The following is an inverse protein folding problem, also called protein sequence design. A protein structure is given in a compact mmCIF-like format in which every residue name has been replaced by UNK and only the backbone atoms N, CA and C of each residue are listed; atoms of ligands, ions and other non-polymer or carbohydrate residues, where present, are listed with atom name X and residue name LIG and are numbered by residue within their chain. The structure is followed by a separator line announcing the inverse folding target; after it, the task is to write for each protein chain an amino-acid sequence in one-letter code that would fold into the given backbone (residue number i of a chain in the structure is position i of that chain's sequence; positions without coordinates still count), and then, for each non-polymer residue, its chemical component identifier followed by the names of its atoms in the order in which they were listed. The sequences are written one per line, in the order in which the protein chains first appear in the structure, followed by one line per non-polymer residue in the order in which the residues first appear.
data_IF_704672361789
#
_entry.id   IF_704672361789
#
_cell.length_a   1.000
_cell.length_b   1.000
_cell.length_c   1.000
_cell.angle_alpha   90.00
_cell.angle_beta   90.00
_cell.angle_gamma   90.00
#
_symmetry.space_group_name_H-M   'P 1'
#
loop_
_entity.id
_entity.type
_entity.pdbx_description
1 polymer ?
#
# COMPACT_ATOMS: atom_id res chain seq x y z
N UNK A 1 16.27 35.88 -44.07
CA UNK A 1 16.51 34.39 -44.00
C UNK A 1 17.14 34.81 -42.23
N UNK A 2 15.88 34.10 -41.10
CA UNK A 2 16.23 34.13 -39.46
C UNK A 2 17.10 32.46 -39.41
N UNK A 3 18.36 32.83 -39.15
CA UNK A 3 19.34 31.85 -38.48
C UNK A 3 19.09 32.29 -36.75
N UNK A 4 19.13 30.84 -36.14
CA UNK A 4 19.44 30.88 -35.09
C UNK A 4 19.15 31.88 -33.76
N UNK A 5 18.36 30.73 -33.25
CA UNK A 5 17.77 30.75 -31.92
C UNK A 5 17.66 29.88 -31.33
N UNK A 6 18.59 28.81 -30.64
CA UNK A 6 18.99 28.08 -29.59
C UNK A 6 17.57 27.07 -29.43
N UNK A 7 17.37 25.73 -29.90
CA UNK A 7 16.72 24.80 -28.80
C UNK A 7 17.98 23.97 -28.03
N UNK A 8 17.49 24.72 -26.81
CA UNK A 8 18.34 24.13 -25.69
C UNK A 8 17.36 23.72 -24.55
N UNK A 9 16.06 23.53 -24.64
CA UNK A 9 15.09 23.53 -23.68
C UNK A 9 14.97 21.76 -24.11
N UNK A 10 15.90 20.94 -24.65
CA UNK A 10 15.60 19.27 -24.05
C UNK A 10 16.33 18.81 -23.05
N UNK A 11 16.66 19.82 -21.51
CA UNK A 11 17.24 19.11 -20.45
C UNK A 11 16.00 18.19 -19.89
N UNK A 12 16.13 17.19 -20.18
CA UNK A 12 15.25 15.79 -19.86
C UNK A 12 15.51 16.10 -17.88
N UNK A 13 14.45 15.99 -17.72
CA UNK A 13 13.86 15.46 -16.34
C UNK A 13 14.36 14.45 -16.43
N UNK A 14 15.53 13.82 -16.22
CA UNK A 14 16.42 12.35 -15.91
C UNK A 14 14.82 12.05 -15.16
N UNK A 15 14.07 10.83 -15.71
CA UNK A 15 13.00 9.83 -14.92
C UNK A 15 13.87 9.60 -13.73
N UNK A 16 13.96 10.10 -12.77
CA UNK A 16 13.89 9.40 -11.49
C UNK A 16 12.33 8.32 -10.97
N UNK A 17 12.88 7.43 -11.42
CA UNK A 17 12.69 5.85 -10.74
C UNK A 17 12.72 6.21 -9.70
N UNK A 18 12.10 6.85 -8.76
CA UNK A 18 12.10 6.66 -7.25
C UNK A 18 11.67 5.30 -6.69
N UNK A 19 12.49 4.34 -6.50
CA UNK A 19 12.54 3.29 -6.13
C UNK A 19 11.31 4.01 -5.30
N UNK A 20 9.90 3.71 -5.31
CA UNK A 20 9.03 4.12 -4.46
C UNK A 20 9.47 4.38 -2.96
N UNK A 21 10.15 5.24 -2.22
CA UNK A 21 10.36 5.74 -1.30
C UNK A 21 8.83 5.46 -0.27
N UNK A 22 9.02 4.36 0.46
CA UNK A 22 7.84 3.95 1.21
C UNK A 22 7.46 5.52 2.19
N UNK A 23 6.15 5.60 1.58
CA UNK A 23 4.82 6.77 2.48
C UNK A 23 5.01 6.33 3.96
N UNK A 24 5.20 4.99 4.09
CA UNK A 24 5.29 4.51 5.78
C UNK A 24 6.43 4.46 6.45
N UNK A 25 7.49 5.09 5.81
CA UNK A 25 8.17 5.81 7.01
C UNK A 25 10.10 4.34 6.49
N UNK A 26 10.66 4.31 7.24
CA UNK A 26 11.99 3.54 7.53
C UNK A 26 11.65 2.71 8.71
N UNK A 27 11.95 1.42 7.92
CA UNK A 27 11.82 0.28 9.05
C UNK A 27 11.94 -1.29 8.40
N UNK A 28 11.40 -1.61 9.15
CA UNK A 28 11.24 -3.80 8.78
C UNK A 28 9.70 -3.20 8.19
N UNK A 29 9.96 -3.84 6.41
CA UNK A 29 9.04 -3.81 5.57
C UNK A 29 7.81 -4.43 5.82
N UNK A 30 8.14 -5.42 7.07
CA UNK A 30 6.84 -6.39 7.21
C UNK A 30 6.48 -5.30 7.80
N UNK A 31 6.96 -5.07 9.54
CA UNK A 31 6.49 -4.15 10.12
C UNK A 31 5.34 -2.62 9.73
N UNK A 32 6.12 -2.18 9.06
CA UNK A 32 5.72 -1.40 8.28
C UNK A 32 4.25 -1.46 7.64
N UNK A 33 4.02 -2.84 6.72
CA UNK A 33 2.80 -2.91 5.99
C UNK A 33 1.69 -3.90 6.98
N UNK A 34 2.51 -4.61 8.24
CA UNK A 34 1.20 -4.80 9.40
C UNK A 34 0.72 -3.63 10.29
N UNK A 35 1.00 -2.43 10.61
CA UNK A 35 0.49 -1.36 10.49
C UNK A 35 -0.27 -0.89 10.36
N UNK A 36 -0.20 -0.50 8.41
CA UNK A 36 -0.74 0.23 7.60
C UNK A 36 -2.25 -0.46 7.45
N UNK A 37 -1.35 -1.58 7.54
CA UNK A 37 -3.31 -2.73 6.78
C UNK A 37 -3.98 -2.29 8.49
N UNK A 38 -3.95 -2.53 9.44
CA UNK A 38 -4.54 -1.98 10.38
C UNK A 38 -5.72 -0.92 10.04
N UNK A 39 -4.63 0.23 9.93
CA UNK A 39 -5.34 1.44 9.44
C UNK A 39 -5.83 1.38 8.51
N UNK A 40 -5.69 1.20 7.38
CA UNK A 40 -6.44 0.74 6.15
C UNK A 40 -7.50 -0.07 6.18
N UNK A 41 -7.68 -1.07 7.24
CA UNK A 41 -8.64 -2.14 7.60
C UNK A 41 -9.69 -1.36 8.66
N UNK A 42 -9.34 -0.13 9.47
CA UNK A 42 -10.23 0.70 10.52
C UNK A 42 -10.98 1.44 9.39
N UNK A 43 -9.98 2.28 8.65
CA UNK A 43 -10.69 3.37 7.73
C UNK A 43 -11.48 2.50 6.80
N UNK A 44 -11.19 1.22 5.71
CA UNK A 44 -11.91 0.52 4.73
C UNK A 44 -13.42 0.30 5.56
N UNK A 45 -13.77 0.20 6.68
CA UNK A 45 -15.02 -0.62 7.41
C UNK A 45 -15.88 0.44 7.40
N UNK A 46 -15.23 1.74 7.98
CA UNK A 46 -15.72 3.12 8.12
C UNK A 46 -16.34 3.33 7.32
N UNK A 47 -15.39 3.14 5.71
CA UNK A 47 -15.36 4.07 4.32
C UNK A 47 -17.21 2.59 3.58
N UNK A 48 -17.12 1.80 3.96
CA UNK A 48 -17.87 0.79 3.97
C UNK A 48 -19.03 0.56 4.72
N UNK A 49 -19.36 1.21 5.50
CA UNK A 49 -20.31 1.13 6.46
C UNK A 49 -21.20 3.03 6.56
N UNK A 50 -20.30 4.04 6.24
CA UNK A 50 -20.51 5.11 5.98
C UNK A 50 -21.26 5.49 4.44
N UNK A 51 -21.23 5.09 3.49
CA UNK A 51 -21.50 5.55 2.18
C UNK A 51 -22.52 4.27 1.26
N UNK A 52 -23.43 4.42 0.42
CA UNK A 52 -24.29 3.55 0.22
C UNK A 52 -23.50 3.88 -1.31
N UNK A 53 -22.82 2.83 -1.66
CA UNK A 53 -22.00 3.08 -3.08
C UNK A 53 -22.93 2.37 -4.68
N UNK A 54 -23.91 2.13 -4.02
CA UNK A 54 -25.48 2.07 -5.34
C UNK A 54 -25.65 3.38 -5.84
N UNK A 55 -25.30 4.64 -5.25
CA UNK A 55 -25.53 6.05 -5.03
C UNK A 55 -24.53 6.82 -5.27
N UNK A 56 -24.45 7.75 -6.75
CA UNK A 56 -23.51 7.98 -7.66
C UNK A 56 -22.96 9.37 -6.80
N UNK A 57 -24.04 9.59 -6.40
CA UNK A 57 -23.65 10.94 -5.44
C UNK A 57 -22.41 10.97 -4.24
N UNK A 58 -23.33 9.65 -3.63
CA UNK A 58 -22.15 9.19 -2.31
C UNK A 58 -21.14 8.73 -2.34
N UNK A 59 -20.80 7.88 -3.36
CA UNK A 59 -19.61 7.25 -4.41
C UNK A 59 -18.87 8.64 -4.80
N UNK A 60 -19.17 9.27 -5.22
CA UNK A 60 -18.54 10.66 -5.79
C UNK A 60 -17.96 11.86 -4.41
N UNK A 61 -18.84 11.31 -3.08
CA UNK A 61 -18.44 12.18 -2.25
C UNK A 61 -17.46 11.51 -1.35
N UNK A 62 -17.60 10.31 -0.97
CA UNK A 62 -16.55 9.21 0.01
C UNK A 62 -15.03 9.91 -1.20
N UNK A 63 -15.15 9.55 -2.72
CA UNK A 63 -13.96 9.79 -3.55
C UNK A 63 -13.10 11.73 -2.91
N UNK A 64 -14.02 12.30 -3.04
CA UNK A 64 -13.64 13.39 -2.47
C UNK A 64 -13.29 13.51 -1.28
N UNK A 65 -13.74 12.70 -0.21
CA UNK A 65 -13.70 13.15 1.29
C UNK A 65 -12.34 11.94 1.70
N UNK A 66 -12.38 10.85 1.28
CA UNK A 66 -11.15 9.70 1.33
C UNK A 66 -10.45 9.36 -0.05
N UNK A 67 -10.68 9.82 -0.82
CA UNK A 67 -9.61 9.27 -2.46
C UNK A 67 -8.07 9.12 -1.97
N UNK A 68 -7.37 10.21 -0.75
CA UNK A 68 -6.10 10.76 -0.32
C UNK A 68 -6.01 9.35 -0.04
N UNK A 69 -6.31 8.21 0.68
CA UNK A 69 -5.93 6.81 1.15
C UNK A 69 -5.89 6.30 0.04
N UNK A 70 -6.09 6.08 -1.04
CA UNK A 70 -5.73 5.00 -2.28
C UNK A 70 -4.15 5.44 -2.56
N UNK A 71 -3.66 6.33 -2.35
CA UNK A 71 -2.36 6.69 -2.55
C UNK A 71 -1.41 5.97 -1.06
N UNK A 72 -1.77 6.45 0.15
CA UNK A 72 -1.43 5.14 1.14
C UNK A 72 -1.18 3.52 1.29
N UNK A 73 -2.65 3.37 0.54
CA UNK A 73 -2.86 1.75 0.10
C UNK A 73 -1.60 1.43 -1.23
N UNK A 74 -1.55 2.21 -2.13
CA UNK A 74 -0.35 2.14 -3.08
C UNK A 74 0.77 2.14 -2.29
N UNK A 75 1.45 2.93 -1.66
CA UNK A 75 2.54 2.71 -1.11
C UNK A 75 2.83 1.38 -0.21
N UNK A 76 1.60 0.77 0.68
CA UNK A 76 1.36 -0.14 1.69
C UNK A 76 1.90 -1.22 0.49
N UNK A 77 1.27 -1.71 -0.92
CA UNK A 77 2.03 -2.78 -1.93
C UNK A 77 3.53 -2.79 -2.24
N UNK A 78 3.65 -1.16 -2.60
CA UNK A 78 5.56 -1.01 -2.75
C UNK A 78 6.17 -1.49 -1.55
N UNK A 79 5.64 -1.43 -0.24
CA UNK A 79 6.66 -1.45 1.13
C UNK A 79 5.81 -3.32 0.30
N UNK A 80 5.42 -3.85 0.59
CA UNK A 80 5.32 -5.43 0.94
C UNK A 80 5.83 -5.93 -0.06
N UNK A 81 6.36 -5.25 -1.52
CA UNK A 81 7.41 -6.11 -2.36
C UNK A 81 8.96 -5.31 -2.06
N UNK A 82 9.13 -5.22 -0.78
CA UNK A 82 10.41 -5.11 -0.05
C UNK A 82 10.45 -6.57 0.89
N UNK A 83 9.35 -6.84 1.10
CA UNK A 83 9.60 -7.81 2.28
C UNK A 83 10.34 -9.14 1.63
N UNK A 84 11.35 -10.00 2.20
CA UNK A 84 12.45 -11.11 1.82
C UNK A 84 11.09 -11.97 1.36
N UNK A 85 11.99 -13.04 0.57
CA UNK A 85 11.46 -13.75 -0.10
C UNK A 85 11.34 -15.00 1.19
N UNK A 86 10.18 -15.96 1.57
CA UNK A 86 9.47 -16.53 0.56
C UNK A 86 8.00 -16.24 0.90
N UNK A 87 8.09 -15.06 1.55
CA UNK A 87 6.73 -14.48 2.07
C UNK A 87 6.13 -13.04 1.14
N UNK A 88 7.18 -12.67 0.46
CA UNK A 88 6.43 -11.05 -0.49
C UNK A 88 5.02 -11.62 -1.08
N UNK A 89 5.05 -12.44 -2.19
CA UNK A 89 4.26 -12.39 -2.86
C UNK A 89 2.58 -12.50 -2.17
N UNK A 90 2.72 -13.13 -0.78
CA UNK A 90 1.22 -13.08 -0.46
C UNK A 90 1.23 -12.05 0.50
N UNK A 91 2.45 -11.34 0.66
CA UNK A 91 2.21 -9.85 1.75
C UNK A 91 1.84 -8.78 0.42
N UNK A 92 2.12 -8.78 -1.03
CA UNK A 92 1.70 -8.29 -2.09
C UNK A 92 0.28 -8.21 -1.96
N UNK A 93 -0.04 -10.00 -2.04
CA UNK A 93 -1.76 -9.91 -2.40
C UNK A 93 -2.70 -9.26 -0.90
N UNK A 94 -1.96 -9.33 0.07
CA UNK A 94 -2.56 -8.90 1.36
C UNK A 94 -2.36 -7.36 1.09
N UNK A 95 -1.54 -6.37 0.59
CA UNK A 95 -1.89 -5.12 0.11
C UNK A 95 -2.79 -4.96 -0.73
N UNK A 96 -2.88 -5.64 -1.54
CA UNK A 96 -3.97 -5.44 -2.86
C UNK A 96 -5.35 -5.77 -1.53
N UNK A 97 -5.53 -6.31 -1.04
CA UNK A 97 -7.13 -6.66 -0.27
C UNK A 97 -7.29 -5.37 0.24
N UNK A 98 -5.88 -5.14 0.90
CA UNK A 98 -5.97 -3.44 1.42
C UNK A 98 -6.92 -2.18 0.82
N UNK A 99 -6.13 -2.54 -0.07
CA UNK A 99 -6.07 -1.25 -1.23
C UNK A 99 -7.69 -1.41 -2.06
N UNK A 100 -7.97 -2.72 -2.06
CA UNK A 100 -9.48 -2.89 -2.45
C UNK A 100 -10.18 -2.45 -1.43
N UNK A 101 -10.23 -2.56 -0.06
CA UNK A 101 -11.40 -2.45 1.01
C UNK A 101 -11.02 -1.20 1.08
N UNK A 102 -10.29 -0.45 1.27
CA UNK A 102 -10.56 1.39 1.15
C UNK A 102 -11.18 1.95 0.12
N UNK A 103 -11.19 1.41 -1.25
CA UNK A 103 -11.49 2.11 -2.70
C UNK A 103 -13.32 2.22 -1.98
N UNK A 104 -13.52 3.80 -2.23
CA UNK A 104 -14.70 4.05 -2.96
C UNK A 104 -15.19 3.52 -4.18
N UNK A 105 -15.33 2.13 -3.94
CA UNK A 105 -16.58 1.32 -5.34
C UNK A 105 -16.17 0.00 -4.83
N UNK A 106 -16.80 -0.84 -4.85
CA UNK A 106 -16.87 -2.28 -4.43
C UNK A 106 -17.07 -3.07 -3.14
N UNK A 107 -17.03 -3.99 -3.28
CA UNK A 107 -17.81 -4.68 -1.92
C UNK A 107 -16.94 -5.06 -1.00
N UNK A 108 -17.88 -5.09 0.55
CA UNK A 108 -16.60 -5.21 1.75
C UNK A 108 -16.20 -6.43 2.15
N UNK A 109 -16.44 -7.76 0.97
CA UNK A 109 -15.96 -8.97 1.25
C UNK A 109 -14.10 -8.73 1.08
N UNK A 110 -13.64 -7.52 0.40
CA UNK A 110 -12.13 -7.55 0.22
C UNK A 110 -11.72 -6.93 1.71
N UNK A 111 -12.41 -6.18 2.34
CA UNK A 111 -12.53 -6.18 4.19
C UNK A 111 -11.92 -7.15 4.59
N UNK A 112 -13.29 -8.23 4.65
CA UNK A 112 -13.21 -9.00 5.45
C UNK A 112 -12.07 -10.18 5.00
N UNK A 113 -11.37 -10.10 4.12
CA UNK A 113 -10.34 -11.05 4.03
C UNK A 113 -8.69 -10.48 5.11
N UNK A 114 -8.32 -9.04 4.96
CA UNK A 114 -7.91 -8.17 5.61
C UNK A 114 -7.29 -9.02 7.36
N UNK A 115 -8.31 -9.51 8.21
CA UNK A 115 -7.89 -9.63 9.38
C UNK A 115 -7.42 -11.05 9.12
N UNK A 116 -7.51 -12.46 8.37
CA UNK A 116 -6.71 -13.48 8.36
C UNK A 116 -5.51 -12.98 7.58
N UNK A 117 -5.32 -12.21 6.67
CA UNK A 117 -3.71 -11.84 6.57
C UNK A 117 -2.69 -10.60 7.40
N UNK A 118 -3.30 -10.14 7.78
CA UNK A 118 -2.83 -9.58 8.98
C UNK A 118 -2.46 -10.58 10.11
N UNK A 119 -3.12 -11.78 10.50
CA UNK A 119 -2.90 -12.59 11.56
C UNK A 119 -1.66 -13.47 11.12
N UNK A 120 -1.34 -13.75 9.85
CA UNK A 120 -0.21 -14.22 8.81
C UNK A 120 0.82 -13.70 8.86
N UNK A 121 0.91 -11.70 8.33
CA UNK A 121 1.43 -10.86 8.91
C UNK A 121 2.56 -11.15 10.37
N UNK A 122 1.15 -11.17 11.64
CA UNK A 122 1.86 -10.53 12.60
C UNK A 122 2.48 -12.19 13.13
N UNK A 123 2.09 -13.47 12.14
CA UNK A 123 2.99 -14.66 12.48
C UNK A 123 4.83 -14.44 12.32
N UNK A 124 4.68 -14.18 11.02
CA UNK A 124 5.55 -13.79 10.76
C UNK A 124 6.54 -12.90 11.45
N UNK A 125 5.93 -11.92 11.81
CA UNK A 125 6.51 -10.71 12.71
C UNK A 125 6.97 -11.43 14.08
N UNK A 126 6.35 -12.46 14.49
CA UNK A 126 6.50 -12.94 16.01
C UNK A 126 7.34 -13.96 16.07
N UNK A 127 7.84 -14.85 14.86
CA UNK A 127 8.77 -15.86 14.26
C UNK A 127 10.17 -15.62 15.32
N UNK A 128 11.15 -16.01 15.32
CA UNK A 128 12.20 -15.73 16.03
C UNK A 128 13.24 -15.60 14.39
N UNK A 129 14.18 -14.36 14.70
CA UNK A 129 14.76 -14.33 13.17
C UNK A 129 15.42 -15.95 13.11
N UNK A 130 15.87 -16.53 11.89
CA UNK A 130 16.76 -17.15 11.72
C UNK A 130 18.53 -17.08 11.42
N UNK A 131 18.76 -15.49 11.98
CA UNK A 131 19.89 -14.84 12.31
C UNK A 131 20.13 -15.64 13.98
N UNK A 132 19.29 -15.97 14.55
CA UNK A 132 20.11 -15.96 16.14
C UNK A 132 20.56 -17.63 16.35
N UNK A 133 20.42 -18.08 15.38
CA UNK A 133 20.62 -19.64 15.18
C UNK A 133 21.74 -20.14 14.89
N UNK A 134 22.56 -19.01 14.31
CA UNK A 134 24.08 -19.41 13.88
C UNK A 134 25.14 -19.48 15.02
N UNK A 135 24.95 -18.79 16.17
CA UNK A 135 25.90 -18.17 17.02
C UNK A 135 25.93 -19.45 18.23
N UNK A 136 25.31 -20.71 18.22
CA UNK A 136 24.98 -21.23 19.16
C UNK A 136 25.90 -22.69 19.21
N UNK A 137 26.84 -23.13 18.15
CA UNK A 137 27.25 -24.42 18.13
C UNK A 137 28.90 -24.10 18.35
#
# INVERSE_FOLDING_TARGET
MKTQLMALLLMFPLLAQAGAVSQLGTGDPLRLVYVEMQYLYQTGMQIKQQYNFDDPMQQMQCQRQHGYILARASSLVGTAGQVPEPHRDRVIDAGWYAYACVRCSGDISHCEKLPEEMAFIRELLTQPSSSEQADSE
#
